data_IF_429941616805
#
_entry.id   IF_429941616805
#
_cell.length_a   1.000
_cell.length_b   1.000
_cell.length_c   1.000
_cell.angle_alpha   90.00
_cell.angle_beta   90.00
_cell.angle_gamma   90.00
#
_symmetry.space_group_name_H-M   'P 1'
#
loop_
_entity.id
_entity.type
_entity.pdbx_description
1 polymer ?
#
# COMPACT_ATOMS: atom_id res chain seq x y z
N UNK A 1 7.26 -15.03 23.43
CA UNK A 1 6.53 -15.81 22.34
C UNK A 1 5.74 -14.43 21.48
N UNK A 2 5.40 -12.78 22.26
CA UNK A 2 5.11 -11.68 21.91
C UNK A 2 6.04 -11.48 20.62
N UNK A 3 7.12 -11.52 21.27
CA UNK A 3 8.26 -10.25 19.92
C UNK A 3 8.36 -11.13 18.88
N UNK A 4 8.07 -12.67 18.86
CA UNK A 4 8.63 -13.78 17.72
C UNK A 4 6.80 -13.21 16.61
N UNK A 5 5.61 -13.14 17.25
CA UNK A 5 4.80 -12.74 16.19
C UNK A 5 4.92 -10.88 16.24
N UNK A 6 5.22 -10.57 16.53
CA UNK A 6 5.28 -9.03 16.11
C UNK A 6 6.43 -9.14 14.82
N UNK A 7 7.41 -10.00 15.01
CA UNK A 7 8.51 -10.16 13.44
C UNK A 7 7.98 -10.56 12.26
N UNK A 8 7.05 -12.16 12.55
CA UNK A 8 6.62 -12.18 11.54
C UNK A 8 5.30 -11.50 11.23
N UNK A 9 4.43 -10.89 11.59
CA UNK A 9 3.75 -9.42 11.53
C UNK A 9 4.29 -8.45 10.65
N UNK A 10 5.48 -7.77 10.66
CA UNK A 10 6.19 -6.80 10.36
C UNK A 10 6.51 -7.49 8.92
N UNK A 11 7.46 -8.59 8.75
CA UNK A 11 7.60 -9.33 7.34
C UNK A 11 6.55 -9.65 6.51
N UNK A 12 5.72 -10.13 7.00
CA UNK A 12 4.18 -10.12 6.25
C UNK A 12 3.63 -8.43 5.51
N UNK A 13 4.00 -7.33 6.54
CA UNK A 13 3.68 -6.35 6.27
C UNK A 13 4.52 -5.77 5.01
N UNK A 14 5.71 -6.01 5.31
CA UNK A 14 6.55 -5.76 4.29
C UNK A 14 6.64 -6.28 3.02
N UNK A 15 6.27 -7.42 2.79
CA UNK A 15 5.76 -8.08 1.77
C UNK A 15 4.50 -7.60 0.85
N UNK A 16 3.39 -7.27 1.82
CA UNK A 16 2.37 -6.65 1.26
C UNK A 16 2.47 -5.49 0.44
N UNK A 17 3.25 -4.66 1.49
CA UNK A 17 3.68 -3.18 1.02
C UNK A 17 4.43 -3.00 -0.38
N UNK A 18 5.48 -4.02 -0.24
CA UNK A 18 6.72 -4.27 -1.63
C UNK A 18 6.06 -4.91 -2.47
N UNK A 19 5.38 -5.90 -2.35
CA UNK A 19 4.99 -6.43 -3.64
C UNK A 19 3.28 -6.59 -3.65
N UNK A 20 2.48 -6.66 -2.73
CA UNK A 20 0.90 -7.00 -2.86
C UNK A 20 0.27 -5.76 -3.53
N UNK A 21 0.73 -5.01 -2.92
CA UNK A 21 -0.04 -3.69 -2.96
C UNK A 21 0.39 -3.10 -4.44
N UNK A 22 2.33 -2.53 -4.65
CA UNK A 22 1.68 -2.51 -5.90
C UNK A 22 1.70 -3.34 -7.09
N UNK A 23 1.66 -4.91 -7.21
CA UNK A 23 1.21 -5.59 -7.87
C UNK A 23 -0.23 -5.39 -8.24
N UNK A 24 -0.84 -5.12 -7.72
CA UNK A 24 -2.91 -4.66 -7.64
C UNK A 24 -2.71 -3.51 -8.24
N UNK A 25 -2.10 -2.39 -7.89
CA UNK A 25 -2.19 -0.63 -8.67
C UNK A 25 -1.70 -0.96 -10.15
N UNK A 26 -0.52 -1.96 -10.33
CA UNK A 26 -0.17 -2.51 -11.73
C UNK A 26 -0.82 -2.96 -12.47
N UNK A 27 -1.94 -3.80 -12.10
CA UNK A 27 -3.11 -4.82 -12.21
C UNK A 27 -4.61 -3.58 -12.46
N UNK A 28 -4.41 -2.90 -12.12
CA UNK A 28 -5.70 -2.23 -12.18
C UNK A 28 -5.35 -0.96 -13.34
N UNK A 29 -4.08 -0.21 -13.11
CA UNK A 29 -3.67 0.55 -14.31
C UNK A 29 -3.83 -0.29 -15.79
N UNK A 30 -3.14 -1.83 -15.57
CA UNK A 30 -3.38 -2.42 -17.38
C UNK A 30 -4.58 -2.99 -17.70
N UNK A 31 -5.59 -3.54 -16.48
CA UNK A 31 -6.78 -3.93 -17.19
C UNK A 31 -7.91 -3.23 -16.84
N UNK A 32 -7.20 -1.91 -16.16
CA UNK A 32 -8.49 -1.15 -16.01
C UNK A 32 -9.94 -1.53 -15.40
N UNK A 33 -9.85 -2.48 -14.24
CA UNK A 33 -10.64 -3.59 -13.89
C UNK A 33 -10.11 -3.13 -11.98
N UNK A 34 -10.71 -2.48 -11.41
CA UNK A 34 -10.98 -2.34 -9.68
C UNK A 34 -10.86 -3.67 -9.10
N UNK A 35 -9.88 -4.55 -8.96
CA UNK A 35 -9.86 -5.60 -8.04
C UNK A 35 -10.49 -5.65 -6.58
N UNK A 36 -10.75 -4.11 -6.13
CA UNK A 36 -11.28 -4.14 -4.66
C UNK A 36 -12.57 -3.07 -4.94
N UNK A 37 -13.26 -2.87 -3.98
CA UNK A 37 -14.45 -1.94 -3.31
C UNK A 37 -13.44 -0.49 -3.19
N UNK A 38 -14.30 0.67 -3.50
CA UNK A 38 -13.99 1.93 -3.38
C UNK A 38 -14.36 2.19 -1.60
N UNK A 39 -15.22 1.67 -1.24
CA UNK A 39 -15.28 1.98 0.29
C UNK A 39 -14.00 0.87 1.09
N UNK A 40 -13.89 -0.24 0.72
CA UNK A 40 -12.96 -1.06 1.22
C UNK A 40 -11.43 -0.58 1.37
N UNK A 41 -11.16 0.13 -0.18
CA UNK A 41 -9.91 0.75 -0.64
C UNK A 41 -9.93 2.21 0.49
N UNK A 42 -10.89 2.50 0.57
CA UNK A 42 -10.82 4.16 2.00
C UNK A 42 -10.68 4.00 2.87
N UNK A 43 -11.36 2.48 3.77
CA UNK A 43 -10.91 1.62 5.25
C UNK A 43 -9.27 1.44 5.16
N UNK A 44 -8.84 1.02 4.21
CA UNK A 44 -7.43 0.98 4.16
C UNK A 44 -6.77 1.74 4.27
N UNK A 45 -6.95 3.16 3.26
CA UNK A 45 -6.37 4.22 3.66
C UNK A 45 -6.20 4.51 5.02
N UNK A 46 -7.35 4.59 5.82
CA UNK A 46 -7.84 4.97 7.08
C UNK A 46 -7.36 4.04 8.28
N UNK A 47 -7.22 2.89 7.73
CA UNK A 47 -6.23 1.93 8.69
C UNK A 47 -4.77 2.43 8.89
N UNK A 48 -3.85 2.46 7.68
CA UNK A 48 -3.10 2.80 7.60
C UNK A 48 -2.44 4.41 8.14
N UNK A 49 -3.49 5.36 7.98
CA UNK A 49 -3.58 6.76 8.79
C UNK A 49 -3.67 6.56 9.82
N UNK A 50 -4.42 5.57 10.57
CA UNK A 50 -4.17 6.15 11.96
C UNK A 50 -2.94 5.09 12.65
N UNK A 51 -2.56 3.43 12.38
CA UNK A 51 -1.42 2.58 12.36
C UNK A 51 -0.15 4.13 12.23
N UNK A 52 -0.25 4.70 11.26
CA UNK A 52 0.92 5.63 10.93
C UNK A 52 1.29 6.39 12.59
N UNK A 53 0.18 7.33 12.44
CA UNK A 53 -0.23 8.21 13.69
C UNK A 53 -0.21 7.49 14.98
N UNK A 54 -0.38 6.54 15.28
CA UNK A 54 -0.25 5.59 16.46
C UNK A 54 1.47 5.39 17.09
N UNK A 55 2.31 5.11 15.46
CA UNK A 55 3.73 4.92 15.36
C UNK A 55 4.18 6.20 15.69
N UNK A 56 3.77 6.92 15.02
CA UNK A 56 4.66 8.44 15.47
C UNK A 56 4.37 9.15 17.23
N UNK A 57 2.76 8.74 17.65
CA UNK A 57 2.98 9.41 19.34
C UNK A 57 3.57 7.83 19.84
N UNK A 58 3.72 6.87 19.91
CA UNK A 58 4.89 6.00 20.35
C UNK A 58 6.53 6.03 20.24
N UNK A 59 6.20 7.20 18.92
CA UNK A 59 7.59 7.41 18.86
C UNK A 59 8.49 5.90 18.07
N UNK A 60 7.63 4.95 17.36
CA UNK A 60 7.99 3.25 17.05
C UNK A 60 8.12 3.52 15.30
N UNK A 61 9.38 3.66 14.92
CA UNK A 61 10.05 3.98 13.86
C UNK A 61 9.78 2.53 12.98
N UNK A 62 9.80 1.18 13.59
CA UNK A 62 9.30 0.10 12.97
C UNK A 62 7.75 0.22 12.43
N UNK A 63 6.83 0.54 13.05
CA UNK A 63 5.52 0.76 13.00
C UNK A 63 5.26 2.05 11.72
N UNK A 64 6.18 3.06 11.94
CA UNK A 64 6.07 4.39 10.97
C UNK A 64 6.69 3.86 9.59
N UNK A 65 7.34 3.20 9.52
CA UNK A 65 7.94 3.27 8.13
C UNK A 65 7.40 2.63 7.09
N UNK A 66 6.96 1.20 7.61
CA UNK A 66 6.34 0.19 6.94
C UNK A 66 4.58 0.94 6.21
N UNK A 67 4.16 1.44 7.65
CA UNK A 67 2.90 1.76 7.38
C UNK A 67 2.43 3.37 6.57
N UNK A 68 3.75 3.75 6.55
CA UNK A 68 3.74 5.46 5.68
C UNK A 68 3.54 5.22 4.22
N UNK A 69 4.47 3.64 3.94
CA UNK A 69 4.61 3.15 2.31
C UNK A 69 3.50 2.76 2.10
N UNK A 70 2.58 1.65 3.25
CA UNK A 70 1.31 1.37 2.98
C UNK A 70 0.43 2.46 2.69
N UNK A 71 0.57 3.86 3.55
CA UNK A 71 -0.41 4.88 3.54
C UNK A 71 -0.16 5.42 1.95
N UNK A 72 0.82 5.48 1.45
CA UNK A 72 1.36 6.43 0.18
C UNK A 72 0.79 5.59 -1.02
N UNK A 73 0.48 4.36 -0.96
CA UNK A 73 0.36 3.20 -1.92
C UNK A 73 -1.44 3.03 -1.78
N UNK A 74 -1.71 3.17 -0.56
CA UNK A 74 -3.18 3.05 -0.50
C UNK A 74 -3.75 4.31 -1.36
N UNK A 75 -3.49 5.22 -0.89
CA UNK A 75 -3.85 6.68 -1.70
C UNK A 75 -3.18 6.49 -3.26
N UNK A 76 -3.06 6.03 -3.72
CA UNK A 76 -2.51 6.08 -4.77
C UNK A 76 -3.49 5.30 -5.72
N UNK A 77 -3.92 4.05 -5.08
CA UNK A 77 -4.98 3.04 -5.34
C UNK A 77 -6.52 4.05 -5.18
N UNK A 78 -6.50 4.43 -4.55
CA UNK A 78 -7.91 5.62 -4.13
C UNK A 78 -7.96 6.46 -5.18
N UNK A 79 -6.88 6.90 -5.75
CA UNK A 79 -6.00 8.29 -6.34
C UNK A 79 -6.54 7.60 -7.62
N UNK A 80 -6.03 6.64 -8.26
CA UNK A 80 -6.28 5.70 -9.77
C UNK A 80 -8.06 5.48 -9.63
N UNK A 81 -8.78 5.54 -8.95
CA UNK A 81 -9.80 5.49 -9.11
C UNK A 81 -10.96 6.71 -9.70
N UNK A 82 -10.35 7.81 -9.63
CA UNK A 82 -10.29 9.10 -10.40
C UNK A 82 -9.90 9.10 -11.50
N UNK A 83 -8.48 8.90 -11.07
CA UNK A 83 -7.62 8.72 -12.55
C UNK A 83 -6.93 7.88 -12.89
N UNK A 84 -7.63 6.48 -13.53
CA UNK A 84 -7.36 5.60 -13.80
C UNK A 84 -5.66 5.03 -14.55
N UNK A 85 -4.96 6.16 -15.79
CA UNK A 85 -4.14 6.30 -16.10
C UNK A 85 -3.14 7.49 -15.77
N UNK A 86 -2.70 7.83 -14.15
CA UNK A 86 -1.61 8.83 -14.41
C UNK A 86 -0.45 8.22 -14.88
N UNK A 87 -0.10 9.71 -15.65
CA UNK A 87 1.33 9.84 -15.99
C UNK A 87 2.99 8.89 -14.69
N UNK A 88 2.66 9.10 -13.56
CA UNK A 88 3.50 8.68 -12.91
C UNK A 88 3.50 6.98 -12.69
N UNK A 89 2.23 6.27 -12.60
CA UNK A 89 2.06 4.88 -12.87
C UNK A 89 2.33 4.29 -14.36
N UNK A 90 2.49 5.31 -15.63
CA UNK A 90 3.40 5.24 -16.53
C UNK A 90 4.54 4.37 -16.40
N UNK A 91 5.35 5.14 -15.92
CA UNK A 91 6.83 4.89 -15.46
C UNK A 91 6.81 3.75 -14.64
N UNK A 92 6.22 3.39 -13.56
CA UNK A 92 6.42 2.99 -12.68
C UNK A 92 5.83 1.20 -13.55
N UNK A 93 4.51 1.23 -14.29
CA UNK A 93 4.32 0.20 -15.01
C UNK A 93 5.57 -0.25 -16.22
N UNK A 94 6.39 1.07 -16.66
CA UNK A 94 7.57 0.61 -17.35
C UNK A 94 8.31 -0.57 -16.60
N UNK A 95 8.82 0.35 -15.51
CA UNK A 95 9.97 -0.87 -14.95
C UNK A 95 9.37 -2.02 -14.39
N UNK A 96 8.05 -2.53 -13.72
CA UNK A 96 7.59 -3.71 -13.73
C UNK A 96 7.14 -4.51 -14.69
N UNK A 97 7.23 -3.92 -15.94
CA UNK A 97 7.12 -4.90 -17.43
C UNK A 97 8.80 -5.57 -17.90
N UNK A 98 9.32 -5.78 -17.07
CA UNK A 98 10.52 -6.29 -17.60
C UNK A 98 10.26 -7.24 -17.48
N UNK A 99 9.59 -8.45 -17.56
CA UNK A 99 9.76 -10.02 -17.50
C UNK A 99 8.44 -9.93 -19.02
#
# INVERSE_FOLDING_TARGET
MEHIIGEIFRFFALVMVCWGVPRQIIKQYKENRFGMDFYFSLVICAVYFFRTWYGILKNDWYIIIPDSVGLILSIVIVYQRFNPRPIILRYIAKIFKRD
#
